data_IF_335883228591
#
_entry.id   IF_335883228591
#
_cell.length_a   1.000
_cell.length_b   1.000
_cell.length_c   1.000
_cell.angle_alpha   90.00
_cell.angle_beta   90.00
_cell.angle_gamma   90.00
#
_symmetry.space_group_name_H-M   'P 1'
#
loop_
_entity.id
_entity.type
_entity.pdbx_description
1 polymer ?
#
# COMPACT_ATOMS: atom_id res chain seq x y z
N UNK A 1 7.08 -18.78 -27.26
CA UNK A 1 6.45 -19.62 -25.88
C UNK A 1 5.29 -19.18 -24.96
N UNK A 2 3.94 -19.47 -25.49
CA UNK A 2 3.15 -18.74 -24.77
C UNK A 2 1.38 -19.24 -25.94
N UNK A 3 1.86 -20.15 -26.76
CA UNK A 3 0.60 -20.19 -28.11
C UNK A 3 -0.05 -21.31 -27.24
N UNK A 4 -1.74 -20.34 -26.91
CA UNK A 4 -2.33 -21.72 -25.99
C UNK A 4 -2.62 -20.81 -24.69
N UNK A 5 -1.71 -20.07 -24.13
CA UNK A 5 -1.52 -19.47 -23.22
C UNK A 5 -1.58 -18.24 -22.76
N UNK A 6 -1.29 -18.15 -21.64
CA UNK A 6 -1.67 -16.71 -20.37
C UNK A 6 -0.30 -15.79 -21.08
N UNK A 7 0.15 -14.57 -21.56
CA UNK A 7 0.93 -13.40 -21.39
C UNK A 7 1.01 -12.27 -20.12
N UNK A 8 1.75 -12.73 -19.23
CA UNK A 8 1.63 -11.18 -18.27
C UNK A 8 2.29 -10.33 -18.35
N UNK A 9 2.15 -9.02 -18.82
CA UNK A 9 2.82 -7.79 -19.41
C UNK A 9 2.70 -6.60 -17.80
N UNK A 10 3.98 -7.08 -16.57
CA UNK A 10 4.04 -5.74 -15.72
C UNK A 10 4.23 -4.64 -16.71
N UNK A 11 4.41 -3.55 -15.57
CA UNK A 11 4.66 -2.31 -15.47
C UNK A 11 4.61 -1.62 -17.33
N UNK A 12 3.06 -1.78 -17.86
CA UNK A 12 2.91 -1.80 -19.42
C UNK A 12 2.87 -0.30 -19.31
N UNK A 13 2.91 1.01 -18.58
CA UNK A 13 2.82 2.32 -18.54
C UNK A 13 4.33 2.81 -19.11
N UNK A 14 5.37 2.07 -18.54
CA UNK A 14 6.85 2.12 -19.13
C UNK A 14 7.09 1.75 -20.49
N UNK A 15 6.23 1.50 -20.93
CA UNK A 15 6.64 0.88 -22.69
C UNK A 15 7.26 2.25 -23.52
N UNK A 16 8.07 2.12 -23.89
CA UNK A 16 8.56 3.31 -25.65
C UNK A 16 7.39 3.34 -26.16
N UNK A 17 6.91 4.09 -26.63
CA UNK A 17 5.55 4.31 -27.58
C UNK A 17 6.08 3.37 -29.40
N UNK A 18 6.88 3.29 -29.75
CA UNK A 18 7.33 2.30 -30.93
C UNK A 18 7.07 0.85 -30.41
N UNK A 19 7.43 0.55 -29.10
CA UNK A 19 6.79 -0.92 -28.66
C UNK A 19 5.37 -1.16 -28.12
N UNK A 20 4.89 0.13 -27.83
CA UNK A 20 3.73 -0.09 -27.65
C UNK A 20 2.80 -0.48 -29.66
N UNK A 21 3.15 0.34 -30.10
CA UNK A 21 2.67 -0.12 -31.84
C UNK A 21 3.06 -2.15 -32.14
N UNK A 22 3.80 -2.23 -31.89
CA UNK A 22 4.27 -3.87 -31.67
C UNK A 22 3.53 -4.91 -31.05
N UNK A 23 3.43 -3.95 -29.82
CA UNK A 23 2.34 -4.59 -28.33
C UNK A 23 0.78 -4.51 -29.58
N UNK A 24 0.33 -3.85 -29.67
CA UNK A 24 -0.97 -3.46 -30.37
C UNK A 24 -1.22 -4.36 -31.60
N UNK A 25 -0.21 -4.94 -32.45
CA UNK A 25 -0.36 -5.80 -33.46
C UNK A 25 -0.21 -6.99 -33.21
N UNK A 26 0.49 -7.76 -31.75
CA UNK A 26 0.30 -8.69 -31.20
C UNK A 26 -1.23 -8.63 -30.48
N UNK A 27 -1.86 -7.61 -30.15
CA UNK A 27 -3.05 -8.25 -29.17
C UNK A 27 -4.17 -8.04 -30.17
N UNK A 28 -4.09 -7.20 -31.39
CA UNK A 28 -4.79 -7.00 -32.33
C UNK A 28 -5.07 -8.15 -33.76
N UNK A 29 -3.94 -8.46 -34.43
CA UNK A 29 -3.60 -9.31 -35.68
C UNK A 29 -3.01 -10.94 -34.85
N UNK A 30 -3.05 -10.86 -33.18
CA UNK A 30 -2.04 -12.17 -33.12
C UNK A 30 -0.97 -12.40 -33.85
N UNK A 31 -0.18 -11.39 -34.64
CA UNK A 31 0.86 -11.41 -34.62
C UNK A 31 1.71 -10.75 -34.22
N UNK A 32 2.92 -11.55 -34.04
CA UNK A 32 4.15 -10.69 -33.65
C UNK A 32 5.26 -11.29 -34.75
N UNK A 33 6.63 -10.46 -34.55
CA UNK A 33 7.93 -10.74 -35.58
C UNK A 33 8.96 -11.09 -34.74
N UNK A 34 10.05 -11.79 -35.08
CA UNK A 34 11.01 -11.92 -34.16
C UNK A 34 12.39 -10.71 -34.69
N UNK A 35 13.25 -10.21 -33.66
CA UNK A 35 14.16 -9.42 -33.90
C UNK A 35 15.11 -10.21 -35.14
N UNK A 36 15.28 -9.47 -36.36
CA UNK A 36 16.16 -10.14 -37.69
C UNK A 36 14.97 -11.33 -38.25
N UNK A 37 13.67 -11.02 -38.07
CA UNK A 37 12.73 -12.01 -38.94
C UNK A 37 12.02 -11.40 -39.26
N UNK A 38 11.74 -11.45 -40.97
CA UNK A 38 10.26 -10.24 -41.25
C UNK A 38 9.58 -11.14 -41.48
N UNK A 39 8.91 -12.39 -41.22
CA UNK A 39 7.85 -13.53 -40.90
C UNK A 39 7.06 -12.95 -39.65
N UNK A 40 5.93 -12.45 -39.89
CA UNK A 40 4.83 -12.53 -38.94
C UNK A 40 4.48 -14.36 -38.62
N UNK A 41 4.08 -14.07 -37.33
CA UNK A 41 3.81 -15.47 -36.26
C UNK A 41 2.51 -15.40 -35.40
N UNK A 42 2.08 -16.02 -36.18
CA UNK A 42 0.62 -16.18 -35.08
C UNK A 42 0.77 -16.90 -33.44
N UNK A 43 0.43 -15.56 -32.79
CA UNK A 43 0.11 -16.31 -31.19
C UNK A 43 -1.28 -16.17 -30.63
N UNK A 44 -1.68 -17.27 -29.85
CA UNK A 44 -2.98 -17.23 -29.34
C UNK A 44 -2.84 -17.38 -27.98
N UNK A 45 -2.99 -16.25 -27.40
CA UNK A 45 -2.46 -15.43 -26.14
C UNK A 45 -3.36 -14.74 -25.61
N UNK A 46 -3.63 -15.27 -24.10
CA UNK A 46 -4.47 -14.33 -23.36
C UNK A 46 -3.68 -13.73 -22.68
N UNK A 47 -3.74 -12.11 -22.58
CA UNK A 47 -3.10 -10.98 -22.17
C UNK A 47 -3.49 -10.48 -20.57
N UNK A 48 -2.67 -10.27 -19.94
CA UNK A 48 -2.93 -9.16 -18.71
C UNK A 48 -2.03 -8.83 -18.65
N UNK A 49 -2.48 -7.26 -18.09
CA UNK A 49 -1.61 -6.15 -18.12
C UNK A 49 -1.79 -5.94 -16.76
N UNK A 50 -0.46 -5.19 -16.03
CA UNK A 50 -0.54 -4.30 -14.84
C UNK A 50 0.15 -3.18 -14.95
N UNK A 51 0.30 -1.92 -14.29
CA UNK A 51 1.02 -1.14 -13.85
C UNK A 51 0.66 -0.33 -12.66
N UNK A 52 1.59 0.61 -12.10
CA UNK A 52 1.38 1.11 -11.12
C UNK A 52 1.07 2.87 -11.53
N UNK A 53 0.93 3.21 -13.29
CA UNK A 53 0.70 4.12 -13.35
C UNK A 53 -1.05 4.27 -14.07
N UNK A 54 -1.35 5.30 -13.76
CA UNK A 54 -2.57 5.86 -14.86
C UNK A 54 -2.65 6.15 -16.30
N UNK A 55 -2.60 5.34 -16.65
CA UNK A 55 -2.88 5.36 -18.05
C UNK A 55 -4.13 5.98 -19.31
N UNK A 56 -4.82 6.73 -18.40
CA UNK A 56 -5.80 7.66 -18.81
C UNK A 56 -4.98 8.99 -18.94
N UNK A 57 -4.04 9.33 -18.01
CA UNK A 57 -3.22 10.20 -17.93
C UNK A 57 -2.28 10.68 -18.85
N UNK A 58 -1.42 9.37 -19.16
CA UNK A 58 -0.71 8.84 -19.69
C UNK A 58 -1.28 9.53 -21.38
N UNK A 59 -2.36 8.76 -21.49
CA UNK A 59 -2.89 8.80 -23.21
C UNK A 59 -3.10 10.82 -23.38
N UNK A 60 -3.74 11.42 -22.38
CA UNK A 60 -3.76 12.93 -22.38
C UNK A 60 -2.52 13.36 -22.30
N UNK A 61 -1.05 12.70 -21.95
CA UNK A 61 -0.09 13.34 -21.87
C UNK A 61 0.64 12.62 -23.37
N UNK A 62 0.25 12.09 -24.12
CA UNK A 62 0.50 11.41 -25.38
C UNK A 62 2.07 10.35 -25.04
N UNK A 63 2.03 10.16 -23.87
CA UNK A 63 2.81 8.68 -23.40
C UNK A 63 2.50 7.49 -23.64
N UNK A 64 1.02 7.51 -23.96
CA UNK A 64 0.77 6.17 -24.01
C UNK A 64 -0.64 6.04 -25.04
N UNK A 65 -0.16 5.35 -26.03
CA UNK A 65 -1.61 5.47 -27.18
C UNK A 65 -2.60 4.74 -26.94
N UNK A 66 -3.55 5.59 -27.28
CA UNK A 66 -4.82 6.15 -27.06
C UNK A 66 -5.78 4.15 -27.53
N UNK A 67 -5.31 4.29 -29.04
CA UNK A 67 -5.57 2.38 -29.29
C UNK A 67 -5.14 1.02 -28.78
N UNK A 68 -4.12 1.46 -28.22
CA UNK A 68 -3.45 0.35 -26.93
C UNK A 68 -4.25 0.45 -26.14
N UNK A 69 -4.41 1.34 -25.16
CA UNK A 69 -5.56 1.37 -24.06
C UNK A 69 -6.93 0.99 -23.88
N UNK A 70 -7.62 1.35 -25.17
CA UNK A 70 -8.59 0.79 -25.44
C UNK A 70 -8.60 -1.13 -25.44
N UNK A 71 -7.72 -1.24 -25.67
CA UNK A 71 -7.62 -2.90 -26.19
C UNK A 71 -6.80 -3.44 -24.92
N UNK A 72 -6.08 -2.93 -24.02
CA UNK A 72 -5.87 -3.36 -22.87
C UNK A 72 -7.11 -3.23 -21.56
N UNK A 73 -8.05 -2.14 -21.69
CA UNK A 73 -8.74 -1.46 -20.74
C UNK A 73 -10.04 -2.44 -21.18
N UNK A 74 -9.96 -3.54 -21.47
CA UNK A 74 -11.32 -4.25 -21.11
C UNK A 74 -12.20 -4.78 -19.60
N UNK A 75 -11.01 -5.18 -19.67
CA UNK A 75 -11.42 -5.84 -17.46
C UNK A 75 -10.52 -4.75 -17.26
N UNK A 76 -10.61 -4.24 -16.24
CA UNK A 76 -10.46 -3.18 -15.22
C UNK A 76 -9.86 -3.94 -13.90
N UNK A 77 -8.74 -4.32 -13.06
CA UNK A 77 -9.17 -4.65 -11.44
C UNK A 77 -8.16 -3.75 -11.18
N UNK A 78 -9.15 -3.17 -9.93
CA UNK A 78 -7.68 -1.80 -9.39
C UNK A 78 -7.21 -2.82 -8.08
N UNK A 79 -6.53 -2.74 -7.89
CA UNK A 79 -6.15 -3.54 -6.41
C UNK A 79 -5.26 -2.42 -5.50
N UNK A 80 -6.12 -2.48 -4.30
CA UNK A 80 -5.66 -1.47 -3.32
C UNK A 80 -4.46 -1.75 -2.46
N UNK A 81 -3.87 -0.20 -2.09
CA UNK A 81 -2.70 -0.42 -1.49
C UNK A 81 -3.41 -0.77 0.05
N UNK A 82 -2.18 -1.43 0.57
CA UNK A 82 -2.12 -2.16 1.69
C UNK A 82 -2.75 -1.71 3.20
N UNK A 83 -2.45 0.00 2.98
CA UNK A 83 -3.42 0.81 3.98
C UNK A 83 -5.26 0.75 3.92
N UNK A 84 -5.39 0.32 3.38
CA UNK A 84 -6.93 0.14 2.41
C UNK A 84 -7.07 -1.03 2.92
N UNK A 85 -6.70 -2.20 3.07
CA UNK A 85 -6.83 -3.70 3.29
C UNK A 85 -5.90 -3.67 4.77
N UNK A 86 -5.82 -3.34 5.92
CA UNK A 86 -5.11 -3.47 7.04
C UNK A 86 -5.40 -4.82 7.83
N UNK A 87 -7.07 -5.26 7.38
CA UNK A 87 -7.28 -6.47 7.88
C UNK A 87 -6.08 -7.73 7.62
N UNK A 88 -5.95 -7.72 6.55
CA UNK A 88 -4.38 -8.51 5.80
C UNK A 88 -3.31 -9.04 6.46
N UNK A 89 -2.75 -7.25 7.25
CA UNK A 89 -1.57 -7.39 7.75
C UNK A 89 -1.31 -8.40 8.74
N UNK A 90 -2.59 -8.69 9.57
CA UNK A 90 -1.93 -9.74 10.77
C UNK A 90 -1.25 -11.19 10.14
N UNK A 91 -2.21 -11.77 8.77
CA UNK A 91 -1.94 -12.58 8.15
C UNK A 91 -0.96 -12.84 7.28
N UNK A 92 -0.84 -11.69 6.73
CA UNK A 92 1.09 -11.50 6.26
C UNK A 92 1.94 -10.99 6.86
N UNK A 93 1.97 -10.72 8.26
CA UNK A 93 2.80 -10.58 9.03
C UNK A 93 3.06 -12.55 9.52
N UNK A 94 2.35 -13.29 9.77
CA UNK A 94 2.32 -14.76 9.90
C UNK A 94 3.09 -15.20 9.26
N UNK A 95 3.01 -15.31 7.40
CA UNK A 95 3.34 -15.64 6.73
C UNK A 95 4.56 -15.21 6.34
N UNK A 96 5.10 -14.28 6.33
CA UNK A 96 6.41 -14.03 6.13
C UNK A 96 7.34 -13.95 7.22
N UNK A 97 6.54 -14.15 8.64
CA UNK A 97 7.43 -14.43 9.93
C UNK A 97 7.96 -16.28 9.50
N UNK A 98 6.86 -16.60 9.09
CA UNK A 98 7.05 -18.28 9.13
C UNK A 98 8.54 -18.22 7.89
N UNK A 99 8.18 -17.75 6.85
CA UNK A 99 9.07 -18.03 5.93
C UNK A 99 10.39 -17.50 6.18
N UNK A 100 10.84 -16.50 6.62
CA UNK A 100 11.71 -15.94 6.98
C UNK A 100 12.57 -16.63 7.94
N UNK A 101 12.21 -16.78 9.31
CA UNK A 101 12.31 -17.70 10.18
C UNK A 101 12.75 -19.22 9.79
N UNK A 102 12.33 -19.88 9.12
CA UNK A 102 12.66 -20.98 8.33
C UNK A 102 14.21 -20.78 7.00
N UNK A 103 14.30 -19.27 6.50
CA UNK A 103 15.45 -19.03 5.47
C UNK A 103 16.64 -18.89 6.81
N UNK A 104 16.49 -17.85 7.90
CA UNK A 104 17.53 -17.29 8.75
C UNK A 104 17.88 -19.00 9.36
N UNK A 105 16.94 -19.47 9.82
CA UNK A 105 17.31 -20.63 10.75
C UNK A 105 17.04 -20.57 12.07
N UNK A 106 16.38 -19.78 12.13
CA UNK A 106 15.73 -18.74 13.47
C UNK A 106 14.63 -19.21 14.24
N UNK A 107 14.09 -19.36 15.82
CA UNK A 107 13.23 -19.97 16.35
C UNK A 107 12.00 -18.38 16.51
N UNK A 108 11.70 -17.69 15.83
CA UNK A 108 10.71 -16.82 15.82
C UNK A 108 9.28 -17.47 16.04
N UNK A 109 8.85 -17.17 16.62
CA UNK A 109 7.30 -17.68 16.95
C UNK A 109 6.55 -16.69 16.97
N UNK A 110 6.67 -15.45 17.05
CA UNK A 110 5.72 -14.61 16.83
C UNK A 110 5.62 -12.99 17.15
N UNK A 111 5.06 -12.43 16.65
CA UNK A 111 5.28 -10.80 17.19
C UNK A 111 4.45 -10.57 18.16
N UNK A 112 4.95 -9.02 19.31
CA UNK A 112 4.21 -8.86 20.73
C UNK A 112 3.04 -8.24 19.88
N UNK A 113 1.79 -7.57 21.03
CA UNK A 113 0.79 -6.93 20.36
C UNK A 113 1.59 -5.75 20.57
N UNK A 114 2.54 -5.00 20.96
CA UNK A 114 2.98 -3.58 20.90
C UNK A 114 3.62 -3.65 19.51
N UNK A 115 4.26 -4.53 18.67
CA UNK A 115 4.90 -4.71 18.11
C UNK A 115 3.61 -4.69 16.53
N UNK A 116 2.83 -5.86 17.08
CA UNK A 116 1.54 -5.42 15.74
C UNK A 116 0.71 -4.44 16.03
N UNK A 117 0.52 -3.90 16.89
CA UNK A 117 0.00 -2.19 17.07
C UNK A 117 0.62 -1.47 15.92
N UNK A 118 1.75 -1.57 16.19
CA UNK A 118 2.91 -0.42 15.45
C UNK A 118 2.87 -0.48 13.65
N UNK A 119 2.53 -1.97 13.58
CA UNK A 119 2.54 -2.23 12.27
C UNK A 119 1.07 -2.19 11.76
N UNK A 120 0.18 -2.15 12.56
CA UNK A 120 -1.45 -1.93 11.56
C UNK A 120 -1.48 -0.26 11.65
N UNK A 121 -0.37 0.29 12.75
CA UNK A 121 -0.78 1.69 12.22
C UNK A 121 0.05 2.50 11.37
N UNK A 122 1.13 2.28 10.69
CA UNK A 122 1.54 2.53 9.61
C UNK A 122 0.82 2.31 8.20
N UNK A 123 1.26 3.07 7.30
CA UNK A 123 0.78 3.08 6.32
C UNK A 123 1.09 2.54 4.53
N UNK A 124 2.76 2.26 4.80
CA UNK A 124 3.28 0.97 3.47
C UNK A 124 3.09 1.62 2.80
N UNK A 125 4.09 2.82 2.45
CA UNK A 125 4.24 3.57 0.86
C UNK A 125 5.16 2.34 -0.06
N UNK A 126 5.26 1.43 0.18
CA UNK A 126 5.92 0.81 -0.16
C UNK A 126 5.13 -0.96 -0.57
N UNK A 127 4.06 -0.66 0.35
CA UNK A 127 2.77 -2.27 0.44
C UNK A 127 3.45 -3.01 0.82
N UNK A 128 2.57 -4.30 0.24
CA UNK A 128 3.24 -5.47 0.70
C UNK A 128 4.67 -6.07 0.68
N UNK A 129 5.53 -4.97 -0.60
CA UNK A 129 7.22 -5.36 0.00
C UNK A 129 7.72 -4.81 0.90
N UNK A 130 7.20 -3.51 1.40
CA UNK A 130 8.08 -2.58 2.75
C UNK A 130 7.10 -3.84 3.31
N UNK A 131 6.05 -3.93 3.78
CA UNK A 131 5.96 -5.21 4.78
C UNK A 131 6.43 -6.08 5.20
N UNK A 132 7.04 -6.85 3.90
CA UNK A 132 7.67 -8.39 3.60
C UNK A 132 9.22 -7.95 4.25
N UNK A 133 10.05 -6.94 3.54
CA UNK A 133 11.26 -6.12 4.47
C UNK A 133 10.93 -5.49 5.85
N UNK A 134 10.14 -5.20 6.05
CA UNK A 134 10.61 -4.82 8.07
C UNK A 134 10.55 -6.12 8.49
N UNK A 135 9.56 -7.58 8.47
CA UNK A 135 9.52 -8.54 9.16
C UNK A 135 10.97 -9.47 8.80
N UNK A 136 11.14 -9.43 7.74
CA UNK A 136 12.70 -10.21 7.37
C UNK A 136 13.73 -9.09 8.05
N UNK A 137 13.58 -7.97 8.19
CA UNK A 137 15.05 -7.24 9.04
C UNK A 137 14.52 -7.27 10.33
N UNK A 138 13.39 -7.70 11.32
CA UNK A 138 12.84 -7.77 12.72
C UNK A 138 13.01 -9.38 12.32
N UNK A 139 13.08 -10.10 11.95
CA UNK A 139 13.60 -11.79 12.12
C UNK A 139 15.31 -11.46 11.72
N UNK A 140 15.85 -11.19 11.12
CA UNK A 140 17.31 -11.00 11.01
C UNK A 140 17.86 -10.39 12.27
N UNK A 141 17.25 -9.25 13.07
CA UNK A 141 17.59 -8.44 14.32
C UNK A 141 17.51 -8.94 15.55
N UNK A 142 16.23 -9.95 15.34
CA UNK A 142 15.42 -10.32 16.91
C UNK A 142 16.72 -11.54 17.63
N UNK A 143 16.37 -11.29 18.81
CA UNK A 143 17.46 -11.79 19.36
C UNK A 143 16.55 -13.04 20.40
N UNK A 144 15.05 -12.74 20.14
CA UNK A 144 14.42 -13.41 20.94
C UNK A 144 13.37 -14.51 20.34
N UNK A 145 12.49 -15.14 21.00
CA UNK A 145 11.31 -15.80 20.27
C UNK A 145 10.41 -15.07 19.87
N UNK A 146 10.53 -13.94 19.91
CA UNK A 146 9.57 -12.96 20.24
C UNK A 146 9.63 -11.60 19.57
N UNK A 147 9.01 -10.98 18.09
CA UNK A 147 9.50 -9.43 17.63
C UNK A 147 9.20 -8.81 18.37
N UNK A 148 9.83 -8.00 19.17
CA UNK A 148 9.51 -6.48 19.41
C UNK A 148 8.84 -5.40 18.64
N UNK A 149 8.86 -4.14 19.21
CA UNK A 149 9.01 -3.10 18.85
C UNK A 149 10.46 -2.78 18.65
N UNK A 150 11.48 -2.55 19.23
CA UNK A 150 12.88 -2.61 18.32
C UNK A 150 13.64 -3.49 17.52
N UNK A 151 12.66 -4.33 17.23
CA UNK A 151 13.10 -5.01 16.29
C UNK A 151 12.69 -5.07 14.96
N UNK A 152 11.21 -3.72 15.27
CA UNK A 152 11.19 -3.52 13.47
C UNK A 152 12.15 -2.03 13.21
N UNK A 153 11.99 -1.54 11.72
CA UNK A 153 12.70 -0.78 11.43
C UNK A 153 11.92 0.61 11.92
N UNK A 154 13.09 1.42 11.94
CA UNK A 154 12.97 2.72 12.86
C UNK A 154 11.56 3.58 11.76
N UNK A 155 11.72 3.53 10.52
CA UNK A 155 10.50 4.24 9.30
C UNK A 155 9.44 3.68 9.76
N UNK A 156 8.88 2.15 10.35
CA UNK A 156 7.79 2.09 11.19
C UNK A 156 7.50 2.53 12.90
N UNK A 157 8.74 2.36 13.63
CA UNK A 157 8.87 2.72 15.06
C UNK A 157 8.35 4.60 14.79
N UNK A 158 9.13 5.33 13.77
CA UNK A 158 9.12 6.83 13.83
C UNK A 158 7.88 6.96 12.55
N UNK A 159 7.27 6.05 12.02
CA UNK A 159 6.04 6.81 11.20
C UNK A 159 5.08 6.89 11.62
N UNK A 160 4.52 5.85 12.81
CA UNK A 160 3.67 5.63 14.09
C UNK A 160 3.47 6.87 14.70
N UNK A 161 4.79 7.38 15.04
CA UNK A 161 4.60 8.13 16.25
C UNK A 161 4.32 9.24 15.73
N UNK A 162 5.01 9.39 14.44
CA UNK A 162 4.69 10.99 13.63
C UNK A 162 2.74 11.11 13.24
N UNK A 163 2.46 9.67 13.09
CA UNK A 163 0.84 9.97 12.48
C UNK A 163 0.65 10.18 13.71
N UNK A 164 0.40 9.69 15.15
CA UNK A 164 0.15 9.68 16.28
C UNK A 164 -0.08 11.06 16.06
N UNK A 165 1.22 11.94 16.67
CA UNK A 165 1.78 12.89 17.02
C UNK A 165 0.88 14.12 15.92
N UNK A 166 0.85 13.85 14.87
CA UNK A 166 0.08 14.80 14.18
C UNK A 166 -1.78 14.82 14.28
N UNK A 167 -1.92 13.39 14.55
CA UNK A 167 -3.59 13.04 14.74
C UNK A 167 -3.86 13.98 16.35
N UNK A 168 -2.90 13.57 17.27
CA UNK A 168 -3.15 14.34 18.45
C UNK A 168 -3.10 16.12 17.85
N UNK A 169 -2.34 16.44 17.36
CA UNK A 169 -2.18 17.50 17.16
C UNK A 169 -3.63 18.41 16.26
N UNK A 170 -4.30 17.77 15.54
CA UNK A 170 -5.28 17.64 14.96
C UNK A 170 -6.96 17.96 15.81
N UNK A 171 -6.24 16.81 16.43
CA UNK A 171 -7.78 16.97 17.33
C UNK A 171 -7.39 17.65 18.98
N UNK A 172 -6.43 18.25 19.28
CA UNK A 172 -6.33 19.71 20.19
C UNK A 172 -6.97 20.23 19.44
N UNK A 173 -6.52 20.84 18.03
CA UNK A 173 -6.82 21.96 17.49
C UNK A 173 -8.48 22.18 17.27
N UNK A 174 -9.33 20.77 17.03
CA UNK A 174 -11.00 20.90 16.84
C UNK A 174 -11.21 20.84 18.35
N UNK A 175 -10.26 20.71 19.59
CA UNK A 175 -10.89 20.39 21.04
C UNK A 175 -10.52 22.61 20.80
N UNK A 176 -9.91 23.05 20.57
CA UNK A 176 -9.96 24.41 20.79
C UNK A 176 -10.73 25.08 20.09
N UNK A 177 -10.82 24.83 19.19
CA UNK A 177 -11.80 25.68 18.54
C UNK A 177 -13.29 25.29 18.69
N UNK A 178 -13.60 23.95 19.14
CA UNK A 178 -14.88 23.88 19.83
C UNK A 178 -15.04 24.11 21.12
N UNK A 179 -14.06 25.00 21.79
CA UNK A 179 -13.91 25.73 23.12
C UNK A 179 -14.02 27.40 23.35
N UNK A 180 -13.77 27.52 22.05
CA UNK A 180 -13.43 29.13 21.90
C UNK A 180 -15.01 29.58 21.06
N UNK A 181 -15.40 28.19 20.58
CA UNK A 181 -16.63 28.95 19.64
C UNK A 181 -17.84 28.58 20.59
N UNK A 182 -17.82 27.73 21.69
CA UNK A 182 -18.62 27.33 22.83
C UNK A 182 -17.84 28.52 23.93
N UNK A 183 -17.53 29.48 24.17
CA UNK A 183 -17.15 30.56 24.96
C UNK A 183 -16.70 29.71 25.95
N UNK A 184 -16.26 28.96 26.01
CA UNK A 184 -15.15 27.88 27.62
C UNK A 184 -16.40 26.73 28.02
N UNK A 185 -17.81 27.04 27.82
CA UNK A 185 -18.34 26.05 27.84
C UNK A 185 -18.11 24.76 27.70
N UNK A 186 -17.66 23.99 28.64
CA UNK A 186 -17.38 22.51 28.12
C UNK A 186 -18.26 21.22 27.82
N UNK A 187 -19.37 21.73 28.51
CA UNK A 187 -20.78 20.65 28.13
C UNK A 187 -21.13 20.98 26.44
N UNK A 188 -21.41 22.55 26.01
CA UNK A 188 -21.27 22.78 25.00
C UNK A 188 -20.51 22.62 23.33
N UNK A 189 -19.20 22.50 24.14
CA UNK A 189 -18.00 22.30 23.00
C UNK A 189 -18.17 20.47 22.97
N UNK A 190 -18.31 19.62 23.92
CA UNK A 190 -18.82 18.41 23.65
C UNK A 190 -19.71 17.96 22.88
N UNK A 191 -21.08 19.08 22.41
CA UNK A 191 -22.10 18.78 21.31
C UNK A 191 -21.76 19.39 19.87
N UNK A 192 -20.83 20.50 20.24
CA UNK A 192 -19.90 20.87 18.68
C UNK A 192 -19.40 19.78 18.79
N UNK A 193 -18.34 19.14 19.52
CA UNK A 193 -17.42 17.49 18.52
C UNK A 193 -18.12 16.63 18.67
N UNK A 194 -19.69 16.32 19.15
CA UNK A 194 -20.60 15.01 18.63
C UNK A 194 -19.86 14.14 19.94
N UNK A 195 -19.11 14.20 21.14
CA UNK A 195 -18.36 13.49 21.81
C UNK A 195 -19.38 13.64 23.27
N UNK A 196 -19.30 12.41 24.18
CA UNK A 196 -19.70 12.81 25.73
C UNK A 196 -18.73 14.13 26.34
N UNK A 197 -19.62 14.49 26.90
CA UNK A 197 -19.10 15.55 27.74
C UNK A 197 -17.78 14.85 28.80
N UNK A 198 -17.82 13.54 29.04
CA UNK A 198 -16.72 12.80 30.27
C UNK A 198 -15.83 12.32 29.29
N UNK A 199 -16.20 12.27 28.12
CA UNK A 199 -14.50 12.53 26.48
C UNK A 199 -14.04 13.78 26.44
N UNK A 200 -14.77 14.39 26.69
CA UNK A 200 -14.06 16.14 26.54
C UNK A 200 -13.05 16.12 27.65
N UNK A 201 -13.73 15.70 28.76
CA UNK A 201 -12.65 15.98 30.20
C UNK A 201 -11.43 15.40 30.13
N UNK A 202 -11.35 13.76 29.91
CA UNK A 202 -10.66 13.02 29.90
C UNK A 202 -9.34 13.71 28.79
N UNK A 203 -10.02 14.01 27.81
CA UNK A 203 -9.29 14.61 26.67
C UNK A 203 -8.39 16.19 27.12
N UNK A 204 -9.15 17.04 27.74
CA UNK A 204 -9.04 18.30 27.94
C UNK A 204 -7.73 18.10 29.16
N UNK A 205 -7.79 17.00 30.14
CA UNK A 205 -6.92 16.58 31.13
C UNK A 205 -5.39 15.75 30.75
N UNK A 206 -5.61 14.87 29.63
CA UNK A 206 -4.37 14.50 28.39
C UNK A 206 -3.90 15.31 27.86
N UNK A 207 -4.40 16.79 27.50
CA UNK A 207 -4.17 17.78 26.84
C UNK A 207 -3.38 18.66 27.68
N UNK A 208 -3.29 19.01 29.20
CA UNK A 208 -3.35 19.41 29.98
C UNK A 208 -4.20 21.07 29.80
N UNK A 209 -5.37 20.93 29.31
CA UNK A 209 -5.99 22.31 29.37
C UNK A 209 -7.25 22.08 30.25
N UNK A 210 -7.35 21.61 31.29
CA UNK A 210 -8.40 21.08 32.58
C UNK A 210 -7.92 22.43 33.64
#
# INVERSE_FOLDING_TARGET
MANGGTLFLDEIGELPLHLQVKLLGLIQDKEFERIGDLKPRKADVRIIAATNKNLKKLVEEGKFREDLYYRLNVVNVELPPLRERKEDIPHLVSYFLEKFSKIHGKKVKGVSPEAMKLLLEYDYPGNVRELENAIEHAVVVSSTSLIGPDDLPEEIRIGSKVKKKFRENEELEKIKEALERAGGNKSLAAKLLGIHRTTLWRKLKEYGLA
#
